data_IF_541625925534
#
_entry.id   IF_541625925534
#
_cell.length_a   1.000
_cell.length_b   1.000
_cell.length_c   1.000
_cell.angle_alpha   90.00
_cell.angle_beta   90.00
_cell.angle_gamma   90.00
#
_symmetry.space_group_name_H-M   'P 1'
#
loop_
_entity.id
_entity.type
_entity.pdbx_description
1 polymer ?
#
# COMPACT_ATOMS: atom_id res chain seq x y z
N UNK A 1 -9.47 -16.22 10.46
CA UNK A 1 -9.98 -14.97 9.81
C UNK A 1 -11.57 -15.12 10.31
N UNK A 2 -11.82 -14.02 11.22
CA UNK A 2 -13.06 -14.39 12.15
C UNK A 2 -14.37 -13.14 10.89
N UNK A 3 -15.69 -13.94 11.09
CA UNK A 3 -16.78 -14.00 10.48
C UNK A 3 -16.86 -12.02 10.23
N UNK A 4 -16.43 -11.32 10.90
CA UNK A 4 -16.41 -10.02 11.52
C UNK A 4 -15.51 -9.13 10.65
N UNK A 5 -14.32 -9.58 10.79
CA UNK A 5 -13.25 -8.90 9.44
C UNK A 5 -13.54 -9.52 8.05
N UNK A 6 -14.29 -11.18 7.71
CA UNK A 6 -14.66 -11.28 6.97
C UNK A 6 -15.57 -10.14 5.82
N UNK A 7 -16.19 -9.94 6.70
CA UNK A 7 -17.72 -8.62 6.36
C UNK A 7 -16.99 -7.40 6.47
N UNK A 8 -15.72 -6.94 6.97
CA UNK A 8 -14.99 -5.45 7.18
C UNK A 8 -14.57 -5.48 5.82
N UNK A 9 -13.65 -6.92 5.38
CA UNK A 9 -12.87 -6.69 3.81
C UNK A 9 -13.90 -6.75 2.60
N UNK A 10 -15.10 -6.63 3.01
CA UNK A 10 -16.30 -5.90 1.66
C UNK A 10 -16.65 -4.83 1.77
N UNK A 11 -16.53 -4.46 3.16
CA UNK A 11 -17.27 -3.20 3.32
C UNK A 11 -17.23 -2.19 2.48
N UNK A 12 -16.23 -2.17 1.55
CA UNK A 12 -16.62 -0.99 0.39
C UNK A 12 -17.56 -1.29 -1.01
N UNK A 13 -17.97 -2.40 -0.76
CA UNK A 13 -18.68 -2.90 -2.08
C UNK A 13 -20.73 -3.50 -1.02
N UNK A 14 -20.26 -3.56 -0.15
CA UNK A 14 -21.79 -4.15 0.95
C UNK A 14 -21.88 -2.92 1.57
N UNK A 15 -21.19 -2.60 2.53
CA UNK A 15 -21.71 -1.53 3.29
C UNK A 15 -21.60 -0.15 3.12
N UNK A 16 -21.13 0.37 2.39
CA UNK A 16 -20.68 2.02 1.62
C UNK A 16 -22.09 2.52 0.84
N UNK A 17 -22.73 3.52 1.66
CA UNK A 17 -23.26 4.58 1.12
C UNK A 17 -23.09 4.97 0.31
N UNK A 18 -23.64 5.08 -1.23
CA UNK A 18 -24.11 5.66 -2.46
C UNK A 18 -25.19 6.81 -2.84
N UNK A 19 -25.08 7.84 -2.42
CA UNK A 19 -25.80 9.21 -1.87
C UNK A 19 -24.51 10.03 -2.83
N UNK A 20 -24.14 9.89 -3.62
CA UNK A 20 -23.28 10.86 -4.54
C UNK A 20 -22.18 11.81 -3.30
N UNK A 21 -22.00 11.71 -2.19
CA UNK A 21 -20.72 12.34 -1.46
C UNK A 21 -19.77 11.09 -1.59
N UNK A 22 -18.49 11.65 -1.61
CA UNK A 22 -16.98 11.55 -1.73
C UNK A 22 -16.85 10.75 -0.26
N UNK A 23 -16.25 9.09 -0.65
CA UNK A 23 -15.90 8.71 0.87
C UNK A 23 -14.34 7.62 0.23
N UNK A 24 -13.76 7.97 1.24
CA UNK A 24 -12.25 7.12 1.17
C UNK A 24 -12.51 5.77 1.63
N UNK A 25 -11.56 4.97 0.79
CA UNK A 25 -10.45 5.44 -0.25
C UNK A 25 -11.68 4.94 -1.50
N UNK A 26 -12.64 3.98 -1.40
CA UNK A 26 -13.53 3.90 -2.64
C UNK A 26 -13.53 4.77 -3.92
N UNK A 27 -14.11 5.86 -3.55
CA UNK A 27 -14.22 6.94 -4.08
C UNK A 27 -13.19 8.10 -5.13
N UNK A 28 -11.71 7.62 -4.48
CA UNK A 28 -10.65 7.84 -5.10
C UNK A 28 -10.82 7.31 -6.50
N UNK A 29 -10.13 8.71 -7.48
CA UNK A 29 -10.22 8.56 -8.77
C UNK A 29 -8.87 7.11 -9.43
N UNK A 30 -7.75 6.97 -8.40
CA UNK A 30 -6.64 6.21 -8.16
C UNK A 30 -7.40 4.87 -7.99
N UNK A 31 -8.46 4.37 -7.23
CA UNK A 31 -9.45 3.68 -7.26
C UNK A 31 -10.42 3.01 -8.40
N UNK A 32 -11.10 4.07 -8.53
CA UNK A 32 -11.94 3.94 -9.98
C UNK A 32 -10.97 3.79 -11.08
N UNK A 33 -10.05 3.95 -11.08
CA UNK A 33 -9.42 3.74 -12.31
C UNK A 33 -8.69 2.52 -12.57
N UNK A 34 -8.17 2.10 -11.31
CA UNK A 34 -7.86 0.38 -11.57
C UNK A 34 -9.08 -0.70 -11.58
N UNK A 35 -10.13 -0.09 -11.04
CA UNK A 35 -11.17 -0.96 -11.12
C UNK A 35 -11.71 -1.09 -12.74
N UNK A 36 -11.77 0.17 -13.32
CA UNK A 36 -11.77 0.10 -14.51
C UNK A 36 -10.88 -0.56 -15.41
N UNK A 37 -9.76 -0.50 -15.09
CA UNK A 37 -8.30 -1.19 -15.66
C UNK A 37 -8.74 -3.10 -15.57
N UNK A 38 -8.65 -3.20 -14.65
CA UNK A 38 -9.34 -4.25 -14.05
C UNK A 38 -10.19 -5.15 -13.47
N UNK A 39 -11.37 -5.02 -14.42
CA UNK A 39 -12.44 -5.86 -13.92
C UNK A 39 -12.93 -7.02 -13.46
N UNK A 40 -11.86 -7.94 -13.99
CA UNK A 40 -11.60 -9.03 -13.17
C UNK A 40 -11.40 -9.26 -12.11
N UNK A 41 -10.12 -8.17 -11.40
CA UNK A 41 -9.68 -8.24 -10.38
C UNK A 41 -10.95 -7.33 -9.22
N UNK A 42 -11.87 -6.43 -9.91
CA UNK A 42 -13.03 -5.48 -8.90
C UNK A 42 -13.93 -6.17 -8.99
N UNK A 43 -14.29 -7.18 -9.89
CA UNK A 43 -15.91 -7.97 -9.87
C UNK A 43 -15.74 -9.37 -8.21
N UNK A 44 -15.04 -9.48 -7.56
CA UNK A 44 -14.61 -10.19 -6.51
C UNK A 44 -14.15 -8.92 -5.22
N UNK A 45 -15.40 -8.44 -4.60
CA UNK A 45 -15.32 -7.72 -3.48
C UNK A 45 -14.63 -8.46 -2.35
N UNK A 46 -13.81 -9.55 -2.50
CA UNK A 46 -12.84 -10.00 -1.20
C UNK A 46 -11.56 -9.68 -1.74
N UNK A 47 -11.07 -9.65 -3.02
CA UNK A 47 -9.87 -9.34 -3.38
C UNK A 47 -9.54 -8.13 -2.97
N UNK A 48 -8.27 -7.86 -2.49
CA UNK A 48 -7.52 -7.15 -1.25
C UNK A 48 -7.01 -6.14 -1.99
N UNK A 49 -7.19 -4.71 -2.12
CA UNK A 49 -6.41 -3.47 -2.39
C UNK A 49 -5.74 -3.37 -1.09
N UNK A 50 -4.11 -2.92 -1.13
CA UNK A 50 -3.52 -2.69 -0.66
C UNK A 50 -2.79 -0.94 -0.61
N UNK A 51 -2.41 -0.60 0.09
CA UNK A 51 -1.08 0.61 0.38
C UNK A 51 -0.27 0.31 0.98
N UNK A 52 1.01 0.55 0.70
CA UNK A 52 2.60 0.62 1.30
C UNK A 52 3.09 2.09 1.24
N UNK A 53 2.67 1.95 3.02
CA UNK A 53 3.73 3.38 3.70
C UNK A 53 5.25 2.57 3.66
N UNK A 54 6.05 3.44 3.50
CA UNK A 54 7.67 3.57 4.18
C UNK A 54 7.89 4.77 4.13
N UNK A 55 8.38 4.99 5.33
CA UNK A 55 9.85 5.63 5.79
C UNK A 55 11.10 5.23 6.53
N UNK A 56 11.99 6.43 6.51
CA UNK A 56 12.92 6.08 7.50
C UNK A 56 12.93 6.68 9.12
N UNK A 57 13.13 6.29 9.70
CA UNK A 57 12.94 6.91 11.66
C UNK A 57 14.26 5.91 12.44
N UNK A 58 14.81 6.95 13.10
CA UNK A 58 15.88 6.78 13.81
C UNK A 58 15.36 6.41 15.25
N UNK A 59 14.91 4.98 15.27
CA UNK A 59 14.60 4.36 16.99
C UNK A 59 15.47 4.84 18.29
N UNK A 60 16.59 5.92 18.35
CA UNK A 60 17.13 5.77 19.54
C UNK A 60 17.13 7.42 20.02
N UNK A 61 16.34 7.92 19.54
CA UNK A 61 15.85 9.31 20.15
C UNK A 61 17.12 10.08 19.98
N UNK A 62 18.35 10.00 20.05
CA UNK A 62 19.62 10.90 19.67
C UNK A 62 19.83 11.57 18.54
N UNK A 63 20.18 12.93 18.81
CA UNK A 63 20.28 13.81 17.66
C UNK A 63 21.36 13.28 16.92
N UNK A 64 21.50 12.35 16.57
CA UNK A 64 22.73 11.98 15.85
C UNK A 64 22.14 11.17 14.85
N UNK A 65 22.25 11.69 13.88
CA UNK A 65 22.17 11.02 12.10
C UNK A 65 22.65 9.27 11.81
N UNK A 66 23.33 8.92 12.61
CA UNK A 66 24.45 7.67 12.51
C UNK A 66 23.26 6.70 12.52
N UNK A 67 21.76 6.36 12.74
CA UNK A 67 21.36 5.27 12.41
C UNK A 67 19.33 5.47 11.73
N UNK A 68 19.46 4.74 11.25
CA UNK A 68 17.95 4.94 10.02
C UNK A 68 17.14 3.50 9.95
N UNK A 69 16.43 3.94 10.77
CA UNK A 69 15.56 2.23 10.55
C UNK A 69 14.07 2.54 9.08
N UNK A 70 14.17 1.76 8.68
CA UNK A 70 13.25 1.59 8.01
C UNK A 70 12.05 0.69 7.74
N UNK A 71 11.00 1.18 7.81
CA UNK A 71 9.31 0.33 7.59
C UNK A 71 8.93 0.34 6.45
N UNK A 72 8.08 -0.69 6.32
CA UNK A 72 7.45 -1.16 4.98
C UNK A 72 6.02 -1.83 5.71
N UNK A 73 5.27 -0.62 5.60
CA UNK A 73 4.16 -1.50 5.87
C UNK A 73 2.83 -1.39 5.05
N UNK A 74 2.07 -2.20 5.01
CA UNK A 74 1.09 -2.86 3.91
C UNK A 74 -0.85 -2.00 5.16
N UNK A 75 -1.02 -1.38 4.04
CA UNK A 75 -2.65 -1.13 4.93
C UNK A 75 -3.98 -2.13 3.69
N UNK A 76 -4.53 -2.75 4.80
CA UNK A 76 -5.45 -3.27 3.50
C UNK A 76 -6.86 -2.03 3.52
N UNK A 77 -7.10 -1.72 2.63
CA UNK A 77 -8.02 -0.24 2.23
C UNK A 77 -9.21 -1.45 1.86
N UNK A 78 -9.81 -2.14 1.96
CA UNK A 78 -10.98 -2.90 2.32
C UNK A 78 -11.59 -2.77 3.22
N UNK A 79 -10.61 -2.55 4.59
CA UNK A 79 -11.78 -2.22 5.76
C UNK A 79 -12.23 -1.33 5.57
N UNK A 80 -13.15 -1.06 6.69
CA UNK A 80 -14.20 0.02 6.69
C UNK A 80 -13.09 1.56 6.78
N UNK A 81 -13.03 2.77 6.58
CA UNK A 81 -12.30 4.29 7.08
C UNK A 81 -11.77 4.07 8.37
N UNK A 82 -12.72 3.78 9.69
CA UNK A 82 -12.72 3.99 10.76
C UNK A 82 -11.53 2.56 11.64
N UNK A 83 -11.67 1.56 10.57
CA UNK A 83 -10.46 0.38 10.94
C UNK A 83 -9.51 0.72 10.38
N UNK A 84 -9.24 0.52 8.75
CA UNK A 84 -8.16 0.92 8.07
C UNK A 84 -6.74 1.16 8.40
N UNK A 85 -7.46 2.19 9.21
CA UNK A 85 -6.25 3.33 9.83
C UNK A 85 -5.36 3.17 11.15
N UNK A 86 -6.47 1.70 11.35
CA UNK A 86 -5.88 1.64 12.99
C UNK A 86 -4.37 0.80 12.87
N UNK A 87 -3.77 0.95 13.87
CA UNK A 87 -2.58 0.29 14.12
C UNK A 87 -2.85 -1.48 14.26
N UNK A 88 -3.73 -1.93 14.54
CA UNK A 88 -4.11 -3.21 14.31
C UNK A 88 -4.23 -3.34 13.18
N UNK A 89 -4.85 -3.15 12.27
CA UNK A 89 -4.58 -3.48 10.75
C UNK A 89 -3.79 -3.21 9.38
N UNK A 90 -2.67 -2.50 10.17
CA UNK A 90 -1.22 -2.02 9.70
C UNK A 90 -0.41 -3.79 9.66
N UNK A 91 -0.05 -4.21 8.47
CA UNK A 91 0.68 -5.46 8.50
C UNK A 91 1.92 -4.56 8.13
N UNK A 92 2.80 -5.01 9.49
CA UNK A 92 4.58 -4.71 9.01
C UNK A 92 4.85 -5.85 8.23
N UNK A 93 5.40 -5.31 7.67
CA UNK A 93 5.61 -6.83 5.82
C UNK A 93 7.53 -6.30 6.76
N UNK A 94 8.42 -5.08 6.39
CA UNK A 94 9.59 -5.46 7.10
C UNK A 94 10.09 -4.40 7.58
N UNK A 95 11.27 -4.45 8.73
CA UNK A 95 12.29 -4.18 9.37
C UNK A 95 13.23 -3.82 8.80
N UNK A 96 13.96 -2.55 8.01
CA UNK A 96 15.51 -2.55 7.36
C UNK A 96 16.24 -2.04 8.61
N UNK A 97 16.78 -2.56 9.38
CA UNK A 97 17.57 -1.83 10.21
C UNK A 97 19.39 -1.29 9.34
N UNK A 98 19.42 -0.39 9.46
CA UNK A 98 21.06 0.44 9.12
C UNK A 98 21.63 1.38 9.84
N UNK A 99 22.97 1.50 10.00
CA UNK A 99 23.97 3.16 10.84
C UNK A 99 23.46 3.85 9.69
N UNK A 100 23.66 3.54 8.25
CA UNK A 100 23.17 4.98 7.26
C UNK A 100 22.26 3.78 6.45
N UNK A 101 21.03 4.77 6.61
CA UNK A 101 19.82 4.72 5.85
C UNK A 101 19.99 3.72 4.09
N UNK A 102 19.32 2.66 3.85
CA UNK A 102 19.22 1.71 3.06
C UNK A 102 19.86 2.15 1.83
N UNK A 103 19.46 3.48 1.42
CA UNK A 103 20.18 3.87 -0.15
C UNK A 103 19.31 3.04 -1.03
N UNK A 104 20.34 2.95 -2.22
CA UNK A 104 20.26 2.33 -3.22
C UNK A 104 19.85 0.60 -2.74
N UNK A 105 19.79 0.30 -1.95
CA UNK A 105 19.70 -1.13 -1.58
C UNK A 105 18.52 -1.76 -1.05
N UNK A 106 17.62 -0.80 -0.84
CA UNK A 106 16.02 -0.98 -0.75
C UNK A 106 15.33 -2.07 -1.67
N UNK A 107 15.82 -2.05 -3.32
CA UNK A 107 15.40 -2.77 -3.73
C UNK A 107 15.58 -4.57 -3.79
N UNK A 108 17.01 -4.99 -3.10
CA UNK A 108 17.01 -6.33 -2.36
C UNK A 108 16.11 -6.55 -1.71
N UNK A 109 16.20 -5.61 -0.52
CA UNK A 109 15.05 -6.14 0.58
C UNK A 109 13.69 -6.12 0.17
N UNK A 110 13.40 -5.34 -0.45
CA UNK A 110 11.97 -5.51 -1.31
C UNK A 110 11.48 -6.72 -2.24
N UNK A 111 12.87 -7.35 -2.71
CA UNK A 111 12.33 -8.34 -3.42
C UNK A 111 11.43 -9.44 -2.90
N UNK A 112 11.32 -9.97 -1.98
CA UNK A 112 10.61 -10.66 -1.33
C UNK A 112 9.02 -10.16 -1.01
N UNK A 113 8.73 -9.22 -1.03
CA UNK A 113 7.35 -8.32 -0.56
C UNK A 113 7.04 -8.24 -2.59
N UNK A 114 7.83 -7.94 -2.92
CA UNK A 114 7.40 -8.00 -4.42
C UNK A 114 7.28 -9.61 -5.06
N UNK A 115 7.65 -10.33 -4.47
CA UNK A 115 7.24 -11.63 -5.09
C UNK A 115 5.89 -12.11 -4.67
N UNK A 116 5.72 -12.00 -3.52
CA UNK A 116 4.90 -12.44 -2.54
C UNK A 116 3.55 -11.26 -3.69
N UNK A 117 3.82 -10.09 -3.67
CA UNK A 117 2.50 -9.30 -4.44
C UNK A 117 2.34 -9.92 -5.62
N UNK A 118 3.34 -10.45 -6.38
CA UNK A 118 2.86 -11.11 -7.87
C UNK A 118 2.23 -12.13 -7.70
N UNK A 119 2.34 -12.98 -6.74
CA UNK A 119 1.67 -14.61 -6.18
C UNK A 119 0.23 -13.87 -5.91
N UNK A 120 -0.08 -13.05 -5.35
CA UNK A 120 -1.36 -12.25 -4.65
C UNK A 120 -1.84 -11.81 -6.37
N UNK A 121 -1.04 -11.45 -6.96
CA UNK A 121 -2.27 -10.89 -8.03
C UNK A 121 -2.30 -11.80 -9.51
N UNK A 122 -1.78 -12.95 -9.23
CA UNK A 122 -2.46 -14.38 -9.70
C UNK A 122 -3.25 -14.82 -8.77
N UNK A 123 -3.22 -14.77 -7.47
CA UNK A 123 -4.31 -15.53 -6.40
C UNK A 123 -3.90 -16.40 -5.71
N UNK A 124 -4.42 -16.79 -4.56
CA UNK A 124 -4.14 -17.88 -3.31
C UNK A 124 -5.33 -18.30 -3.22
N UNK A 125 -5.45 -19.47 -3.36
CA UNK A 125 -6.56 -20.20 -2.66
C UNK A 125 -7.10 -20.03 -1.21
N UNK A 126 -8.05 -19.52 -0.81
CA UNK A 126 -8.54 -18.92 0.46
C UNK A 126 -9.67 -19.11 1.04
N UNK A 127 -10.13 -19.55 2.37
CA UNK A 127 -11.51 -19.80 2.56
C UNK A 127 -11.89 -18.71 2.73
N UNK A 128 -13.00 -18.48 2.19
CA UNK A 128 -13.98 -17.31 3.34
C UNK A 128 -15.26 -17.75 4.23
N UNK A 129 -14.74 -17.54 5.15
CA UNK A 129 -15.67 -18.20 6.42
C UNK A 129 -17.19 -17.55 6.49
N UNK A 130 -17.69 -16.32 6.21
CA UNK A 130 -19.10 -15.62 5.83
C UNK A 130 -19.90 -16.77 4.89
N UNK A 131 -18.74 -16.70 3.52
CA UNK A 131 -19.74 -17.95 2.57
C UNK A 131 -19.52 -19.24 2.48
N UNK A 132 -18.27 -19.63 3.52
CA UNK A 132 -17.97 -21.05 4.02
C UNK A 132 -17.90 -21.45 2.40
N UNK A 133 -16.77 -21.23 1.71
CA UNK A 133 -16.34 -21.50 0.74
C UNK A 133 -15.04 -21.36 -0.01
N UNK A 134 -14.22 -21.73 -0.70
CA UNK A 134 -12.89 -21.03 -1.27
C UNK A 134 -13.17 -20.54 -2.54
N UNK A 135 -12.26 -19.31 -2.32
CA UNK A 135 -12.09 -18.52 -3.58
C UNK A 135 -10.68 -17.89 -3.46
N UNK A 136 -10.30 -17.74 -4.98
CA UNK A 136 -8.95 -17.50 -5.24
C UNK A 136 -8.63 -16.10 -4.76
N UNK A 137 -8.41 -15.34 -4.01
CA UNK A 137 -7.76 -14.16 -3.00
C UNK A 137 -6.93 -13.47 -3.83
N UNK A 138 -7.13 -12.39 -4.56
CA UNK A 138 -5.84 -11.76 -4.97
C UNK A 138 -5.60 -10.59 -4.40
N UNK A 139 -4.74 -9.94 -4.53
CA UNK A 139 -4.71 -8.57 -4.23
C UNK A 139 -3.34 -8.04 -5.02
N UNK A 140 -3.92 -6.10 -4.50
CA UNK A 140 -2.95 -5.17 -5.50
C UNK A 140 -2.70 -4.25 -5.24
N UNK A 141 -1.58 -3.15 -5.25
CA UNK A 141 -1.16 -2.58 -4.25
C UNK A 141 -1.74 -0.94 -5.30
N UNK A 142 -2.61 -0.05 -5.20
CA UNK A 142 -3.10 0.77 -5.25
C UNK A 142 -2.33 1.81 -5.07
N UNK A 143 -1.28 2.74 -4.12
CA UNK A 143 -0.18 3.62 -4.06
C UNK A 143 0.68 3.25 -2.97
N UNK A 144 1.56 3.68 -2.93
CA UNK A 144 2.65 4.24 -2.01
C UNK A 144 2.11 5.29 -1.53
N UNK A 145 2.62 5.36 -0.02
CA UNK A 145 2.45 6.55 0.93
C UNK A 145 4.20 7.22 1.50
N UNK A 146 4.46 7.92 1.18
CA UNK A 146 5.98 8.62 1.20
C UNK A 146 6.29 9.89 1.12
N UNK A 147 7.41 10.36 2.43
CA UNK A 147 7.88 11.80 1.12
C UNK A 147 8.75 11.37 0.56
N UNK A 148 9.49 12.69 -0.08
CA UNK A 148 10.01 12.62 -1.11
C UNK A 148 11.08 11.53 -1.15
N UNK A 149 12.31 12.12 0.12
CA UNK A 149 13.26 11.18 0.57
C UNK A 149 12.59 9.84 -0.04
N UNK A 150 12.25 9.19 1.17
CA UNK A 150 11.34 8.18 0.38
C UNK A 150 10.91 7.09 -0.64
N UNK A 151 10.32 8.12 -1.26
CA UNK A 151 9.79 8.33 -2.47
C UNK A 151 11.20 8.07 -3.58
N UNK A 152 12.40 9.06 -3.14
CA UNK A 152 13.74 8.67 -4.14
C UNK A 152 14.32 7.27 -4.18
N UNK A 153 14.35 6.96 -2.81
CA UNK A 153 14.67 5.41 -2.49
C UNK A 153 13.88 4.56 -3.42
N UNK A 154 12.57 4.21 -3.29
CA UNK A 154 11.77 3.33 -3.59
C UNK A 154 11.41 3.20 -4.85
N UNK A 155 11.07 4.67 -5.39
CA UNK A 155 11.09 3.93 -6.77
C UNK A 155 12.79 4.74 -8.00
N UNK A 156 13.40 4.51 -7.05
CA UNK A 156 14.95 5.26 -7.77
C UNK A 156 14.23 6.81 -8.39
N UNK A 157 13.22 7.33 -8.63
CA UNK A 157 13.25 8.84 -8.81
C UNK A 157 13.83 9.84 -8.63
N UNK A 158 14.55 10.89 -9.23
CA UNK A 158 15.42 11.85 -8.66
C UNK A 158 14.35 12.55 -8.08
N UNK A 159 14.12 13.33 -6.85
CA UNK A 159 13.56 14.27 -6.06
C UNK A 159 13.69 15.20 -5.82
N UNK A 160 14.97 15.72 -7.04
CA UNK A 160 15.96 16.93 -6.61
C UNK A 160 16.26 17.66 -7.79
N UNK A 161 16.54 18.73 -8.04
CA UNK A 161 17.31 19.28 -9.34
C UNK A 161 16.07 19.37 -10.18
N UNK A 162 16.42 19.45 -11.86
CA UNK A 162 15.38 19.12 -12.96
C UNK A 162 14.45 18.59 -12.98
N UNK A 163 14.63 17.56 -12.49
CA UNK A 163 13.30 16.18 -12.66
C UNK A 163 12.50 15.95 -11.43
N UNK A 164 12.77 16.96 -10.58
CA UNK A 164 12.07 16.72 -8.90
C UNK A 164 10.94 16.13 -8.62
N UNK A 165 9.45 16.61 -9.56
CA UNK A 165 8.40 16.33 -9.80
C UNK A 165 8.10 15.03 -10.63
N UNK A 166 7.86 13.78 -10.07
CA UNK A 166 7.77 12.96 -10.94
C UNK A 166 6.27 13.06 -11.86
N UNK A 167 5.62 13.80 -11.58
CA UNK A 167 4.51 14.35 -11.89
C UNK A 167 4.77 15.42 -13.66
N UNK A 168 5.63 15.91 -13.10
CA UNK A 168 6.10 17.61 -14.51
C UNK A 168 7.53 16.87 -15.12
N UNK A 169 8.26 15.93 -14.32
CA UNK A 169 9.47 15.35 -15.30
C UNK A 169 10.50 16.53 -15.53
N UNK A 170 10.88 16.45 -16.97
CA UNK A 170 11.06 17.18 -18.09
C UNK A 170 10.86 18.80 -18.14
N UNK A 171 9.68 18.72 -17.82
CA UNK A 171 8.59 19.96 -17.48
C UNK A 171 8.81 21.01 -16.10
N UNK A 172 9.77 20.29 -15.14
CA UNK A 172 9.67 21.50 -13.82
C UNK A 172 11.01 22.08 -14.49
N UNK A 173 10.17 23.35 -14.28
CA UNK A 173 10.66 24.46 -13.76
C UNK A 173 11.35 24.88 -12.40
N UNK A 174 12.46 24.70 -12.55
CA UNK A 174 13.80 25.60 -11.30
C UNK A 174 13.74 26.59 -11.46
N UNK A 175 13.57 27.27 -10.90
CA UNK A 175 13.95 28.77 -10.69
C UNK A 175 15.26 28.76 -9.81
#
# INVERSE_FOLDING_TARGET
MSSKTAESMRWHHDGRTDDGLLRHPADSLAWKTFDQKFPSFAGDPRNVRLGLASDGFNPFKIMSTSYSTWTVILVPYNLPPWICMKQSSFILSMIIPGEKGSGNDIDIYMQPLIEELKQLWVGVETYDVLKKENFNLRAALLWTINDFPAYANLSRWSTKGRYACPCCAAQTCST
#
